data_IF_721205092868
#
_entry.id   IF_721205092868
#
_cell.length_a   1.000
_cell.length_b   1.000
_cell.length_c   1.000
_cell.angle_alpha   90.00
_cell.angle_beta   90.00
_cell.angle_gamma   90.00
#
_symmetry.space_group_name_H-M   'P 1'
#
loop_
_entity.id
_entity.type
_entity.pdbx_description
1 polymer ?
#
# COMPACT_ATOMS: atom_id res chain seq x y z
N UNK A 1 -10.78 -10.49 -15.77
CA UNK A 1 -10.55 -9.97 -14.79
C UNK A 1 -11.33 -8.81 -14.92
N UNK A 2 -11.55 -8.34 -13.70
CA UNK A 2 -12.49 -6.98 -13.80
C UNK A 2 -11.37 -5.62 -13.64
N UNK A 3 -11.20 -4.61 -14.09
CA UNK A 3 -10.53 -3.50 -13.85
C UNK A 3 -10.99 -3.22 -13.06
N UNK A 4 -10.00 -3.12 -12.23
CA UNK A 4 -9.79 -2.17 -10.84
C UNK A 4 -9.33 -1.00 -11.26
N UNK A 5 -9.35 0.23 -10.94
CA UNK A 5 -9.50 1.42 -11.55
C UNK A 5 -7.97 1.72 -10.63
N UNK A 6 -7.12 2.33 -11.11
CA UNK A 6 -5.62 2.37 -10.71
C UNK A 6 -5.66 3.96 -11.14
N UNK A 7 -5.75 4.83 -9.87
CA UNK A 7 -5.58 6.21 -9.87
C UNK A 7 -4.20 6.73 -10.58
N UNK A 8 -4.41 7.76 -11.41
CA UNK A 8 -3.30 8.28 -12.29
C UNK A 8 -2.17 8.61 -11.01
N UNK A 9 -0.97 8.73 -11.52
CA UNK A 9 0.05 9.66 -11.05
C UNK A 9 -0.41 10.94 -11.27
N UNK A 10 0.04 12.09 -10.20
CA UNK A 10 -0.22 13.47 -10.18
C UNK A 10 0.91 13.71 -9.52
N UNK A 11 1.00 15.36 -9.41
CA UNK A 11 2.04 16.14 -8.60
C UNK A 11 1.83 15.53 -7.33
N UNK A 12 0.82 16.00 -6.72
CA UNK A 12 0.11 15.85 -5.30
C UNK A 12 0.40 14.23 -5.34
N UNK A 13 0.27 13.16 -5.81
CA UNK A 13 0.04 11.73 -4.75
C UNK A 13 1.76 11.21 -5.38
N UNK A 14 2.52 11.77 -5.94
CA UNK A 14 4.02 11.45 -7.02
C UNK A 14 4.71 11.40 -5.01
N UNK A 15 4.53 11.74 -4.04
CA UNK A 15 5.25 11.78 -2.96
C UNK A 15 4.78 10.48 -2.38
N UNK A 16 3.68 9.99 -2.33
CA UNK A 16 2.58 8.84 -1.58
C UNK A 16 3.56 7.68 -2.25
N UNK A 17 3.23 7.93 -3.71
CA UNK A 17 3.90 6.65 -4.68
C UNK A 17 4.92 6.75 -4.38
N UNK A 18 6.11 7.27 -3.95
CA UNK A 18 7.15 7.08 -3.70
C UNK A 18 7.59 6.50 -2.66
N UNK A 19 6.74 6.96 -1.55
CA UNK A 19 6.95 6.25 -0.26
C UNK A 19 6.74 5.14 -0.15
N UNK A 20 5.43 4.39 -1.30
CA UNK A 20 4.85 3.13 -1.61
C UNK A 20 6.19 1.94 -1.89
N UNK A 21 6.72 2.84 -3.17
CA UNK A 21 8.09 2.33 -3.88
C UNK A 21 9.20 1.96 -3.37
N UNK A 22 9.69 3.03 -2.11
CA UNK A 22 10.49 2.86 -1.16
C UNK A 22 9.89 1.70 -0.29
N UNK A 23 9.17 1.25 0.49
CA UNK A 23 8.44 0.45 0.93
C UNK A 23 8.46 -0.89 0.64
N UNK A 24 8.28 -1.39 -0.42
CA UNK A 24 8.08 -2.13 -1.45
C UNK A 24 9.75 -2.62 -2.12
N UNK A 25 10.58 -2.22 -1.81
CA UNK A 25 11.69 -2.47 -1.62
C UNK A 25 12.46 -2.35 -0.71
N UNK A 26 12.35 -1.90 0.42
CA UNK A 26 12.70 -2.22 1.78
C UNK A 26 11.94 -3.67 2.23
N UNK A 27 11.12 -4.60 1.67
CA UNK A 27 10.55 -5.98 1.73
C UNK A 27 11.28 -6.73 0.59
N UNK A 28 11.48 -6.04 -0.33
CA UNK A 28 11.86 -7.25 -1.34
C UNK A 28 13.40 -7.12 -1.41
N UNK A 29 13.85 -6.65 -0.67
CA UNK A 29 15.20 -6.70 0.09
C UNK A 29 15.71 -7.03 1.19
N UNK A 30 14.41 -7.43 2.41
CA UNK A 30 14.34 -7.96 3.64
C UNK A 30 14.11 -9.58 3.19
N UNK A 31 13.27 -9.75 2.20
CA UNK A 31 12.81 -11.15 1.93
C UNK A 31 13.64 -11.63 0.93
N UNK A 32 14.87 -10.54 0.37
CA UNK A 32 15.91 -11.50 -0.79
C UNK A 32 16.73 -12.13 0.42
N UNK A 33 17.26 -11.44 1.73
CA UNK A 33 18.15 -12.01 2.25
C UNK A 33 17.71 -13.44 3.17
N UNK A 34 16.10 -13.23 3.77
CA UNK A 34 15.77 -14.24 4.37
C UNK A 34 14.35 -14.75 4.19
N UNK A 35 13.90 -15.23 3.59
CA UNK A 35 12.23 -15.40 2.37
C UNK A 35 11.13 -15.31 3.62
N UNK A 36 11.24 -15.92 5.08
CA UNK A 36 10.31 -15.74 5.75
C UNK A 36 10.48 -14.24 6.46
N UNK A 37 11.22 -13.71 6.51
CA UNK A 37 11.14 -12.43 6.87
C UNK A 37 10.04 -11.56 7.17
N UNK A 38 9.37 -11.37 8.22
CA UNK A 38 8.47 -11.10 8.72
C UNK A 38 8.61 -9.14 8.01
N UNK A 39 7.48 -8.99 7.41
CA UNK A 39 7.14 -7.62 6.92
C UNK A 39 6.28 -7.09 7.19
N UNK A 40 5.59 -7.67 8.15
CA UNK A 40 3.74 -7.35 8.13
C UNK A 40 3.49 -5.82 8.91
N UNK A 41 4.42 -5.10 9.74
CA UNK A 41 4.59 -3.52 9.47
C UNK A 41 4.69 -3.27 8.39
N UNK A 42 5.54 -2.94 7.58
CA UNK A 42 5.86 -2.42 6.37
C UNK A 42 4.74 -2.47 5.56
N UNK A 43 4.40 -3.70 5.70
CA UNK A 43 2.95 -4.25 4.54
C UNK A 43 1.18 -3.14 5.17
N UNK A 44 1.60 -3.35 6.25
CA UNK A 44 0.36 -2.67 6.80
C UNK A 44 0.72 -1.19 6.80
N UNK A 45 1.94 -0.19 6.81
CA UNK A 45 2.16 0.68 6.30
C UNK A 45 1.39 1.08 4.86
N UNK A 46 2.47 -0.04 4.16
CA UNK A 46 1.74 0.53 2.68
C UNK A 46 0.20 0.05 2.33
N UNK A 47 -0.48 -0.70 3.29
CA UNK A 47 -2.01 -0.56 3.22
C UNK A 47 -2.52 0.84 2.96
N UNK A 48 -2.22 1.31 4.19
CA UNK A 48 -2.32 2.93 4.82
C UNK A 48 -1.96 3.83 3.63
N UNK A 49 -0.85 3.74 2.90
CA UNK A 49 -0.55 5.23 2.19
C UNK A 49 -1.50 4.54 0.16
N UNK A 50 -1.73 3.06 0.51
CA UNK A 50 -2.74 3.08 -0.33
C UNK A 50 -4.06 3.39 -0.47
N UNK A 51 -4.75 3.08 0.83
CA UNK A 51 -6.10 3.60 0.97
C UNK A 51 -5.53 5.31 0.84
N UNK A 52 -4.68 5.92 1.28
CA UNK A 52 -4.67 7.61 1.07
C UNK A 52 -4.49 8.04 -0.54
N UNK A 53 -4.39 7.07 -1.52
CA UNK A 53 -3.96 7.41 -2.68
C UNK A 53 -5.09 6.97 -3.24
N UNK A 54 -5.83 6.37 -2.79
CA UNK A 54 -7.42 6.59 -2.86
C UNK A 54 -8.44 7.42 -2.12
N UNK A 55 -7.78 8.03 -1.51
CA UNK A 55 -8.64 8.52 -0.89
C UNK A 55 -9.82 8.32 -0.20
N UNK A 56 -9.42 6.94 0.45
CA UNK A 56 -10.41 6.28 1.48
C UNK A 56 -10.94 6.93 2.53
N UNK A 57 -11.87 6.93 3.06
CA UNK A 57 -12.79 6.81 4.47
C UNK A 57 -12.12 6.01 5.02
N UNK A 58 -12.50 6.22 6.63
CA UNK A 58 -12.56 4.97 7.53
C UNK A 58 -13.51 4.08 7.53
N UNK A 59 -15.19 4.73 6.93
CA UNK A 59 -16.37 3.52 6.69
C UNK A 59 -15.57 2.68 5.15
N UNK A 60 -15.03 2.96 4.46
CA UNK A 60 -14.93 2.72 3.59
C UNK A 60 -13.31 1.42 3.72
N UNK A 61 -12.38 1.95 4.22
CA UNK A 61 -11.36 1.15 4.71
C UNK A 61 -12.18 -0.20 5.75
N UNK A 62 -12.76 0.10 6.34
CA UNK A 62 -13.96 -0.73 7.14
C UNK A 62 -14.25 -1.90 6.62
N UNK A 63 -14.64 -1.76 5.28
CA UNK A 63 -15.32 -2.54 4.23
C UNK A 63 -14.25 -3.06 4.01
N UNK A 64 -13.32 -2.89 3.10
CA UNK A 64 -11.95 -3.53 2.75
C UNK A 64 -11.52 -4.42 3.88
N UNK A 65 -11.54 -4.23 4.78
CA UNK A 65 -10.51 -5.04 6.30
C UNK A 65 -11.94 -5.98 6.56
N UNK A 66 -13.03 -5.85 6.05
CA UNK A 66 -13.69 -6.86 6.67
C UNK A 66 -14.30 -6.52 7.95
N UNK A 67 -14.04 -5.66 8.46
CA UNK A 67 -14.78 -4.98 9.70
C UNK A 67 -16.33 -4.35 9.96
N UNK A 68 -16.74 -4.77 9.02
CA UNK A 68 -18.33 -4.43 8.87
C UNK A 68 -19.07 -5.06 9.99
#
# INVERSE_FOLDING_TARGET
>A
MKNFPIPPITDVNQNLVAKIENKVDAILAAKAVTPDTNTTDLENEIDKLVYALYDLTNDEIAIVEGQE
#
